data_IF_081420450236
#
_entry.id   IF_081420450236
#
_cell.length_a   1.000
_cell.length_b   1.000
_cell.length_c   1.000
_cell.angle_alpha   90.00
_cell.angle_beta   90.00
_cell.angle_gamma   90.00
#
_symmetry.space_group_name_H-M   'P 1'
#
loop_
_entity.id
_entity.type
_entity.pdbx_description
1 polymer ?
#
# COMPACT_ATOMS: atom_id res chain seq x y z
N UNK A 1 22.73 -36.59 30.57
CA UNK A 1 23.18 -36.13 29.55
C UNK A 1 23.33 -34.59 30.24
N UNK A 2 24.07 -34.01 30.85
CA UNK A 2 23.75 -32.24 31.11
C UNK A 2 24.73 -32.10 30.29
N UNK A 3 23.60 -30.56 29.59
CA UNK A 3 24.72 -29.92 28.88
C UNK A 3 25.67 -28.80 29.27
N UNK A 4 26.42 -28.87 28.81
CA UNK A 4 27.77 -27.56 28.97
C UNK A 4 26.88 -26.18 29.14
N UNK A 5 27.91 -25.49 30.01
CA UNK A 5 27.36 -24.29 30.26
C UNK A 5 27.31 -23.44 29.08
N UNK A 6 27.61 -23.32 27.84
CA UNK A 6 28.21 -22.94 26.72
C UNK A 6 26.97 -23.17 25.83
N UNK A 7 26.51 -24.36 26.04
CA UNK A 7 25.47 -24.72 24.95
C UNK A 7 24.08 -24.54 26.04
N UNK A 8 23.75 -24.40 26.84
CA UNK A 8 22.41 -23.89 27.52
C UNK A 8 22.66 -21.96 27.89
N UNK A 9 23.28 -21.77 27.76
CA UNK A 9 23.23 -20.00 27.27
C UNK A 9 22.96 -19.94 25.67
N UNK A 10 23.53 -20.66 24.75
CA UNK A 10 22.61 -20.02 23.41
C UNK A 10 21.56 -20.53 23.18
N UNK A 11 21.10 -21.85 23.98
CA UNK A 11 19.80 -22.38 23.59
C UNK A 11 18.87 -21.08 24.10
N UNK A 12 19.41 -20.78 25.46
CA UNK A 12 18.68 -19.45 26.33
C UNK A 12 18.16 -18.74 25.20
N UNK A 13 19.85 -18.01 24.67
CA UNK A 13 19.58 -16.91 23.56
C UNK A 13 18.26 -17.07 22.23
N UNK A 14 18.44 -18.05 22.23
CA UNK A 14 18.25 -18.78 20.78
C UNK A 14 16.72 -18.78 20.93
N UNK A 15 15.92 -19.33 21.89
CA UNK A 15 14.61 -19.52 22.86
C UNK A 15 13.58 -18.09 22.93
N UNK A 16 14.85 -17.02 23.47
CA UNK A 16 14.35 -15.56 23.52
C UNK A 16 13.88 -14.76 22.15
N UNK A 17 14.95 -15.10 21.40
CA UNK A 17 14.98 -14.60 19.77
C UNK A 17 13.76 -15.03 19.08
N UNK A 18 13.29 -16.49 19.37
CA UNK A 18 12.43 -17.00 18.82
C UNK A 18 10.94 -16.65 19.70
N UNK A 19 10.60 -16.78 20.75
CA UNK A 19 9.60 -16.32 21.25
C UNK A 19 9.64 -14.61 21.23
N UNK A 20 10.40 -13.93 20.77
CA UNK A 20 10.53 -12.42 20.01
C UNK A 20 10.33 -12.32 18.66
N UNK A 21 10.42 -13.55 17.76
CA UNK A 21 9.74 -13.21 16.66
C UNK A 21 8.61 -13.45 16.53
N UNK A 22 8.40 -14.49 17.03
CA UNK A 22 6.98 -14.72 17.36
C UNK A 22 5.68 -14.40 17.85
N UNK A 23 6.18 -13.51 18.84
CA UNK A 23 5.31 -12.30 19.78
C UNK A 23 5.01 -11.15 18.78
N UNK A 24 6.29 -10.66 17.72
CA UNK A 24 6.23 -9.62 17.24
C UNK A 24 5.66 -9.66 15.80
N UNK A 25 5.42 -11.23 15.35
CA UNK A 25 4.86 -11.66 14.34
C UNK A 25 3.19 -11.66 14.81
N UNK A 26 2.79 -11.87 15.64
CA UNK A 26 1.68 -11.93 16.42
C UNK A 26 0.81 -10.88 16.99
N UNK A 27 1.53 -9.90 17.13
CA UNK A 27 1.57 -8.41 16.93
C UNK A 27 0.92 -7.66 15.86
N UNK A 28 2.06 -8.03 14.96
CA UNK A 28 1.90 -7.44 13.21
C UNK A 28 0.69 -7.92 13.02
N UNK A 29 0.53 -9.12 12.97
CA UNK A 29 -0.87 -9.89 12.36
C UNK A 29 -1.83 -8.95 13.22
N UNK A 30 -1.48 -9.43 14.63
CA UNK A 30 -3.38 -8.64 15.19
C UNK A 30 -3.72 -6.82 14.80
N UNK A 31 -2.56 -5.85 14.88
CA UNK A 31 -2.96 -4.82 14.20
C UNK A 31 -2.95 -4.56 12.88
N UNK A 32 -3.18 -5.38 11.70
CA UNK A 32 -3.69 -5.45 10.29
C UNK A 32 -5.25 -4.75 10.53
N UNK A 33 -5.40 -3.54 9.98
CA UNK A 33 -6.73 -3.00 9.69
C UNK A 33 -7.33 -2.16 10.74
N UNK A 34 -5.96 -1.65 11.58
CA UNK A 34 -6.12 -0.94 12.40
C UNK A 34 -5.85 0.92 12.02
N UNK A 35 -6.73 1.11 12.49
CA UNK A 35 -6.85 3.03 11.49
C UNK A 35 -5.89 3.57 12.10
N UNK A 36 -4.68 3.47 11.78
CA UNK A 36 -3.70 4.07 12.62
C UNK A 36 -2.95 4.71 11.38
N UNK A 37 -2.60 5.95 11.52
CA UNK A 37 -1.95 7.22 10.74
C UNK A 37 -2.28 7.32 9.38
N UNK A 38 -3.53 6.62 9.02
CA UNK A 38 -4.44 5.84 7.53
C UNK A 38 -5.54 7.14 7.45
N UNK A 39 -5.53 7.55 6.23
CA UNK A 39 -6.61 9.19 5.68
C UNK A 39 -7.64 8.57 5.27
N UNK A 40 -9.03 8.71 5.53
CA UNK A 40 -10.28 8.32 5.35
C UNK A 40 -10.35 8.53 3.69
N UNK A 41 -10.40 9.90 3.89
CA UNK A 41 -10.51 10.80 2.36
C UNK A 41 -9.75 10.19 0.92
N UNK A 42 -8.38 9.65 1.68
CA UNK A 42 -7.54 8.95 0.59
C UNK A 42 -8.39 7.29 0.12
N UNK A 43 -9.53 6.26 1.10
CA UNK A 43 -9.79 5.31 0.87
C UNK A 43 -11.18 5.91 -0.07
N UNK A 44 -11.84 7.15 0.37
CA UNK A 44 -13.07 6.82 -0.12
C UNK A 44 -13.40 7.55 -1.54
N UNK A 45 -11.75 8.39 -1.91
CA UNK A 45 -10.89 8.93 -3.08
C UNK A 45 -10.68 7.51 -3.90
N UNK A 46 -10.37 6.81 -3.42
CA UNK A 46 -9.51 5.24 -4.33
C UNK A 46 -11.12 4.77 -4.81
N UNK A 47 -12.19 4.02 -3.66
CA UNK A 47 -13.32 3.88 -4.01
C UNK A 47 -14.06 4.59 -5.17
N UNK A 48 -14.29 5.53 -5.16
CA UNK A 48 -14.86 6.10 -5.81
C UNK A 48 -14.04 5.96 -7.56
N UNK A 49 -12.81 6.16 -7.64
CA UNK A 49 -12.01 5.87 -8.73
C UNK A 49 -12.00 4.71 -9.17
N UNK A 50 -11.93 3.95 -8.53
CA UNK A 50 -12.34 1.92 -9.08
C UNK A 50 -13.88 2.00 -9.33
N UNK A 51 -14.61 2.54 -8.77
CA UNK A 51 -16.05 2.66 -9.54
C UNK A 51 -16.19 2.96 -10.93
N UNK A 52 -15.54 4.34 -10.62
CA UNK A 52 -15.48 4.56 -12.45
C UNK A 52 -14.47 3.88 -13.39
N UNK A 53 -12.99 3.23 -12.81
CA UNK A 53 -12.64 2.35 -13.72
C UNK A 53 -13.63 0.66 -14.43
N UNK A 54 -14.10 0.66 -13.12
CA UNK A 54 -15.61 -0.45 -13.20
C UNK A 54 -16.66 0.05 -14.18
N UNK A 55 -17.17 0.88 -14.36
CA UNK A 55 -18.13 1.96 -15.13
C UNK A 55 -18.01 1.69 -16.31
N UNK A 56 -16.41 1.93 -16.68
CA UNK A 56 -16.21 2.58 -17.92
C UNK A 56 -15.61 0.86 -18.37
N UNK A 57 -14.89 -0.17 -18.06
CA UNK A 57 -14.68 -1.09 -18.18
C UNK A 57 -14.41 -1.58 -20.07
N UNK A 58 -16.11 -1.68 -20.36
CA UNK A 58 -16.21 -2.01 -21.25
C UNK A 58 -15.72 -0.74 -22.92
N UNK A 59 -15.67 0.28 -22.02
CA UNK A 59 -15.27 1.64 -23.11
C UNK A 59 -13.90 1.63 -23.19
N UNK A 60 -13.13 2.15 -24.42
CA UNK A 60 -11.95 2.79 -24.40
C UNK A 60 -11.97 4.14 -23.39
N UNK A 61 -11.06 4.11 -22.70
CA UNK A 61 -10.56 4.94 -21.88
C UNK A 61 -9.46 5.68 -21.62
N UNK A 62 -9.49 7.06 -21.23
CA UNK A 62 -7.69 7.47 -20.61
C UNK A 62 -7.89 7.08 -19.56
N UNK A 63 -7.02 6.76 -18.81
CA UNK A 63 -6.55 6.63 -17.27
C UNK A 63 -5.10 7.51 -17.37
N UNK A 64 -4.91 8.80 -16.40
CA UNK A 64 -3.78 9.45 -15.67
C UNK A 64 -3.91 8.64 -14.23
N UNK A 65 -2.51 8.05 -14.40
CA UNK A 65 -2.07 7.03 -13.12
C UNK A 65 -0.77 8.21 -12.31
N UNK A 66 -0.70 8.69 -11.36
CA UNK A 66 0.12 9.21 -11.00
C UNK A 66 -0.18 10.05 -9.35
N UNK A 67 0.52 11.21 -8.47
CA UNK A 67 0.33 11.15 -7.14
C UNK A 67 -0.33 12.32 -7.25
N UNK A 68 -0.69 13.14 -6.14
CA UNK A 68 -1.38 14.15 -5.89
C UNK A 68 -1.37 15.67 -6.92
N UNK A 69 0.03 15.50 -7.64
CA UNK A 69 0.15 16.39 -8.94
C UNK A 69 -1.50 16.24 -9.94
N UNK A 70 -1.16 15.09 -10.10
CA UNK A 70 -2.31 14.31 -10.97
C UNK A 70 -3.79 14.94 -11.21
N UNK A 71 -4.21 14.64 -9.56
CA UNK A 71 -5.35 14.65 -8.61
C UNK A 71 -5.45 15.98 -8.67
N UNK A 72 -4.75 16.99 -8.46
CA UNK A 72 -5.10 18.61 -8.04
C UNK A 72 -4.80 19.20 -9.63
N UNK A 73 -4.23 18.97 -10.70
CA UNK A 73 -3.56 19.76 -12.16
C UNK A 73 -4.14 19.26 -13.06
N UNK A 74 -5.33 17.79 -12.97
CA UNK A 74 -5.81 17.50 -14.26
C UNK A 74 -7.51 17.41 -13.94
N UNK A 75 -8.13 18.25 -14.52
CA UNK A 75 -9.31 17.90 -14.70
C UNK A 75 -10.09 17.03 -16.24
N UNK A 76 -10.11 15.71 -15.36
CA UNK A 76 -10.43 14.75 -16.37
C UNK A 76 -11.85 14.95 -17.06
N UNK A 77 -12.54 15.68 -16.29
CA UNK A 77 -14.36 15.82 -16.88
C UNK A 77 -13.56 16.58 -18.52
N UNK A 78 -13.09 17.99 -18.37
CA UNK A 78 -12.59 18.69 -19.50
C UNK A 78 -11.62 18.20 -20.41
N UNK A 79 -11.00 16.96 -20.10
CA UNK A 79 -10.36 15.94 -20.90
C UNK A 79 -11.02 15.10 -21.94
N UNK A 80 -12.13 14.68 -20.68
CA UNK A 80 -13.23 13.72 -21.24
C UNK A 80 -13.90 14.43 -22.45
N UNK A 81 -14.60 15.39 -22.17
CA UNK A 81 -15.50 16.43 -23.16
C UNK A 81 -14.17 16.68 -24.59
N UNK A 82 -13.04 17.60 -24.68
CA UNK A 82 -12.15 17.43 -25.49
C UNK A 82 -12.10 16.52 -26.45
N UNK A 83 -11.57 15.04 -26.11
CA UNK A 83 -11.31 14.06 -26.50
C UNK A 83 -12.57 12.96 -26.87
N UNK A 84 -13.86 13.70 -26.43
CA UNK A 84 -14.79 12.13 -26.23
C UNK A 84 -14.85 11.03 -25.86
N UNK A 85 -13.85 10.87 -25.18
CA UNK A 85 -13.47 9.76 -24.72
C UNK A 85 -13.16 9.16 -23.04
N UNK A 86 -14.32 8.74 -22.38
CA UNK A 86 -14.02 8.65 -20.56
C UNK A 86 -12.57 8.85 -20.29
N UNK A 87 -12.59 9.49 -19.24
CA UNK A 87 -11.52 9.95 -18.99
C UNK A 87 -11.29 9.62 -17.38
N UNK A 88 -10.24 9.14 -16.87
CA UNK A 88 -10.48 8.46 -15.53
C UNK A 88 -8.76 9.03 -14.88
N UNK A 89 -9.29 9.94 -13.78
CA UNK A 89 -7.95 10.41 -12.92
C UNK A 89 -7.81 9.27 -12.01
N UNK A 90 -6.53 8.18 -11.82
CA UNK A 90 -6.34 7.59 -10.45
C UNK A 90 -5.12 8.41 -9.87
N UNK A 91 -4.93 10.12 -9.92
CA UNK A 91 -3.87 10.61 -9.37
C UNK A 91 -4.73 10.92 -7.67
N UNK A 92 -3.54 10.91 -6.81
CA UNK A 92 -4.38 10.79 -5.29
C UNK A 92 -2.90 11.41 -4.34
N UNK A 93 -1.92 10.41 -4.16
CA UNK A 93 -0.74 10.68 -3.62
C UNK A 93 0.39 10.20 -3.98
N UNK A 94 1.36 11.27 -3.40
CA UNK A 94 2.60 10.61 -4.22
C UNK A 94 3.16 9.31 -3.41
N UNK A 95 2.93 9.05 -2.02
CA UNK A 95 3.42 8.22 -1.36
C UNK A 95 2.94 6.90 -2.18
N UNK A 96 2.07 6.53 -3.21
CA UNK A 96 1.61 5.41 -3.96
C UNK A 96 3.16 4.73 -4.55
N UNK A 97 3.54 3.73 -4.62
CA UNK A 97 4.59 3.79 -5.41
C UNK A 97 4.01 2.91 -7.10
N UNK A 98 5.06 3.49 -8.09
CA UNK A 98 4.53 3.00 -9.37
C UNK A 98 4.08 1.77 -9.69
N UNK A 99 4.61 0.57 -8.98
CA UNK A 99 3.95 -0.71 -9.38
C UNK A 99 2.52 -0.77 -8.33
N UNK A 100 2.12 -0.24 -7.40
CA UNK A 100 1.14 -0.32 -6.77
C UNK A 100 0.25 0.29 -7.85
N UNK A 101 0.29 1.13 -8.44
CA UNK A 101 -0.56 2.07 -9.41
C UNK A 101 -0.66 1.27 -10.74
N UNK A 102 0.44 0.66 -10.95
CA UNK A 102 0.34 -0.31 -11.93
C UNK A 102 -1.03 -1.45 -11.72
N UNK A 103 -0.11 -1.94 -10.86
CA UNK A 103 -1.26 -3.30 -10.69
C UNK A 103 -3.22 -2.59 -10.07
N UNK A 104 -2.89 -1.41 -9.28
CA UNK A 104 -4.22 -0.90 -9.53
C UNK A 104 -5.30 -1.01 -10.60
N UNK A 105 -4.52 -0.40 -11.56
CA UNK A 105 -5.42 -0.31 -12.81
C UNK A 105 -5.23 -1.28 -14.20
N UNK A 106 -4.29 -2.72 -13.94
CA UNK A 106 -4.20 -3.33 -14.50
C UNK A 106 -5.36 -4.43 -14.62
N UNK A 107 -6.14 -4.91 -14.15
CA UNK A 107 -7.70 -5.49 -14.29
C UNK A 107 -8.51 -4.82 -14.90
N UNK A 108 -8.31 -3.62 -15.08
CA UNK A 108 -9.37 -2.92 -16.17
C UNK A 108 -9.14 -2.31 -17.17
N UNK A 109 -7.99 -2.76 -17.93
CA UNK A 109 -7.24 -2.23 -18.99
C UNK A 109 -7.47 -3.16 -19.90
N UNK A 110 -7.66 -3.04 -21.14
CA UNK A 110 -8.08 -3.26 -22.38
C UNK A 110 -7.42 -3.37 -23.45
N UNK A 111 -7.12 -3.85 -24.65
CA UNK A 111 -6.40 -3.31 -25.59
C UNK A 111 -7.33 -1.83 -26.85
N UNK A 112 -6.94 -0.94 -26.66
CA UNK A 112 -7.42 0.85 -27.09
C UNK A 112 -7.57 1.43 -26.10
N UNK A 113 -7.15 1.20 -24.74
CA UNK A 113 -7.20 1.72 -23.29
C UNK A 113 -5.96 2.48 -23.85
N UNK A 114 -5.80 4.00 -23.34
CA UNK A 114 -4.32 4.59 -23.39
C UNK A 114 -4.06 4.99 -21.62
N UNK A 115 -2.54 4.74 -21.59
CA UNK A 115 -2.61 5.05 -20.10
C UNK A 115 -1.58 6.59 -20.16
N UNK A 116 -1.70 7.10 -19.01
CA UNK A 116 -0.66 8.40 -19.00
C UNK A 116 -0.52 8.32 -17.60
N UNK A 117 0.81 8.27 -17.17
CA UNK A 117 1.83 8.29 -16.23
C UNK A 117 2.64 10.01 -16.04
N UNK A 118 1.89 11.11 -15.63
CA UNK A 118 2.34 12.18 -15.18
C UNK A 118 3.21 11.95 -13.89
N UNK A 119 4.37 11.62 -13.53
CA UNK A 119 5.11 10.81 -12.71
C UNK A 119 5.71 12.16 -11.95
N UNK A 120 5.12 12.40 -10.82
CA UNK A 120 5.99 13.20 -9.78
C UNK A 120 7.47 12.82 -9.58
N UNK A 121 8.82 13.86 -9.49
CA UNK A 121 10.03 13.60 -9.46
C UNK A 121 10.23 12.80 -8.45
N UNK A 122 9.58 12.56 -6.97
CA UNK A 122 9.80 11.96 -6.29
C UNK A 122 9.57 10.49 -6.66
N UNK A 123 8.97 9.70 -7.88
CA UNK A 123 8.74 8.49 -8.09
C UNK A 123 10.01 8.10 -8.96
N UNK A 124 10.35 8.80 -9.45
CA UNK A 124 12.23 8.35 -10.02
C UNK A 124 13.11 8.43 -9.36
N UNK A 125 13.07 8.96 -8.09
CA UNK A 125 14.35 9.34 -6.98
C UNK A 125 13.70 8.30 -5.75
N UNK A 126 12.75 7.89 -5.20
CA UNK A 126 12.60 6.49 -4.32
C UNK A 126 13.30 5.57 -4.42
N UNK A 127 14.16 5.86 -3.28
CA UNK A 127 15.19 4.73 -2.93
C UNK A 127 15.03 3.51 -2.33
N UNK A 128 13.72 3.76 -1.79
CA UNK A 128 13.05 2.48 -1.22
C UNK A 128 11.64 2.55 -1.82
N UNK A 129 11.52 0.92 -2.50
CA UNK A 129 9.91 0.89 -2.53
C UNK A 129 8.45 1.23 -1.75
N UNK A 130 8.60 1.19 -0.58
CA UNK A 130 7.46 1.28 0.10
C UNK A 130 8.08 3.07 1.02
N UNK A 131 7.14 3.82 0.99
CA UNK A 131 6.96 4.44 2.22
C UNK A 131 6.23 4.33 3.55
N UNK A 132 6.59 4.96 4.63
CA UNK A 132 6.26 5.06 5.74
C UNK A 132 4.07 5.15 5.44
N UNK A 133 4.13 6.44 4.94
CA UNK A 133 2.55 6.83 4.29
C UNK A 133 2.00 5.47 3.63
N UNK A 134 2.45 5.19 2.54
CA UNK A 134 2.47 3.90 2.25
C UNK A 134 1.62 3.03 2.72
N UNK A 135 2.76 2.19 3.99
CA UNK A 135 2.70 0.93 4.68
C UNK A 135 1.61 1.07 5.44
N UNK A 136 1.30 2.46 5.98
CA UNK A 136 -0.11 2.84 7.02
C UNK A 136 -1.11 2.25 6.42
N UNK A 137 -1.16 3.40 5.14
CA UNK A 137 -2.75 2.86 4.17
C UNK A 137 -3.12 1.53 4.18
N UNK A 138 -2.01 0.68 3.52
CA UNK A 138 -1.97 -0.78 3.12
C UNK A 138 -2.32 -1.50 4.36
N UNK A 139 -1.80 -1.18 5.32
CA UNK A 139 -2.19 -2.07 6.82
C UNK A 139 -3.57 -1.40 7.22
N UNK A 140 -3.91 -0.55 6.80
CA UNK A 140 -5.64 0.24 7.24
C UNK A 140 -6.73 -0.50 6.53
N UNK A 141 -5.94 -0.25 4.95
CA UNK A 141 -7.15 -0.39 4.21
C UNK A 141 -7.26 -1.55 3.16
N UNK A 142 -5.83 -2.24 3.04
CA UNK A 142 -5.62 -3.07 2.10
C UNK A 142 -4.48 -3.76 2.11
N UNK A 143 -5.19 -4.49 3.15
CA UNK A 143 -4.59 -5.99 3.57
C UNK A 143 -3.40 -6.88 2.51
N UNK A 144 -5.08 -6.85 1.82
CA UNK A 144 -4.93 -7.89 0.72
C UNK A 144 -3.84 -7.85 -0.29
N UNK A 145 -3.43 -6.32 -0.48
CA UNK A 145 -1.94 -6.04 -1.15
C UNK A 145 -0.82 -6.85 -0.44
N UNK A 146 -0.46 -6.83 1.00
CA UNK A 146 0.60 -7.35 1.44
C UNK A 146 0.93 -9.15 1.64
N UNK A 147 -0.42 -9.31 1.59
CA UNK A 147 -0.75 -10.27 1.21
C UNK A 147 -0.38 -11.49 -0.10
N UNK A 148 -0.10 -10.01 -1.37
CA UNK A 148 -0.27 -10.67 -2.91
C UNK A 148 1.24 -10.37 -3.02
N UNK A 149 1.81 -9.89 -2.22
CA UNK A 149 3.58 -9.73 -2.48
C UNK A 149 4.53 -10.82 -2.20
N UNK A 150 5.29 -10.76 -3.57
CA UNK A 150 6.56 -11.92 -3.04
C UNK A 150 6.97 -12.16 -1.88
N UNK A 151 7.83 -12.99 -1.54
CA UNK A 151 8.72 -13.28 0.30
C UNK A 151 9.42 -12.25 0.29
N UNK A 152 10.34 -11.71 -0.56
CA UNK A 152 11.34 -10.57 -0.99
C UNK A 152 10.47 -9.28 -0.74
N UNK A 153 9.76 -8.88 -1.28
CA UNK A 153 8.40 -7.62 -0.97
C UNK A 153 8.09 -7.46 0.35
N UNK A 154 7.22 -8.71 0.73
CA UNK A 154 7.09 -8.92 1.69
C UNK A 154 8.11 -8.22 3.00
N UNK A 155 8.93 -8.59 2.80
CA UNK A 155 10.76 -8.56 3.35
C UNK A 155 10.63 -7.15 3.78
N UNK A 156 10.72 -6.72 2.13
CA UNK A 156 10.76 -4.69 2.13
C UNK A 156 9.88 -3.86 2.56
N UNK A 157 8.83 -4.36 2.31
CA UNK A 157 7.54 -3.59 2.95
C UNK A 157 7.73 -3.81 4.71
N UNK A 158 7.63 -5.11 5.28
CA UNK A 158 8.10 -5.13 6.48
C UNK A 158 8.88 -4.29 7.06
N UNK A 159 10.04 -4.22 6.41
CA UNK A 159 11.47 -2.87 7.12
C UNK A 159 11.30 -1.63 7.41
N UNK A 160 9.76 -1.51 6.34
CA UNK A 160 9.44 0.09 5.62
C UNK A 160 8.37 0.57 6.98
N UNK A 161 7.80 -0.77 7.41
CA UNK A 161 6.63 -0.62 8.54
C UNK A 161 7.50 -0.27 10.47
N UNK A 162 7.22 0.97 10.22
CA UNK A 162 7.61 1.73 11.72
C UNK A 162 7.26 0.66 12.81
N UNK A 163 7.89 0.47 14.10
CA UNK A 163 7.80 -0.34 15.30
C UNK A 163 6.56 0.45 15.90
N UNK A 164 6.49 1.74 16.14
CA UNK A 164 5.41 2.58 16.83
C UNK A 164 4.31 2.35 16.24
N UNK A 165 4.36 2.29 14.74
CA UNK A 165 2.87 2.25 14.35
C UNK A 165 2.36 0.57 14.68
N UNK A 166 3.18 -0.38 14.99
CA UNK A 166 2.41 -1.61 15.44
C UNK A 166 1.59 -1.77 16.63
N UNK A 167 2.97 -1.28 17.48
CA UNK A 167 1.97 -0.37 19.19
C UNK A 167 0.82 0.32 18.70
N UNK A 168 1.04 1.02 18.25
CA UNK A 168 -0.49 2.40 17.90
C UNK A 168 -1.72 1.55 17.54
N UNK A 169 -1.45 0.42 16.87
CA UNK A 169 -2.55 -0.39 15.83
C UNK A 169 -3.05 -1.36 16.90
N UNK A 170 -1.90 -1.81 18.30
CA UNK A 170 -2.44 -2.95 18.69
C UNK A 170 -3.40 -2.33 19.44
N UNK A 171 -2.67 -1.31 20.22
CA UNK A 171 -3.87 -0.11 21.60
C UNK A 171 -5.14 0.41 20.44
N UNK A 172 -4.90 0.62 19.41
CA UNK A 172 -6.36 1.02 18.67
C UNK A 172 -7.13 0.05 18.76
N UNK A 173 -6.65 -1.15 18.34
CA UNK A 173 -8.03 -2.67 18.18
C UNK A 173 -7.65 -2.79 19.92
N UNK A 174 -7.51 -2.81 20.72
CA UNK A 174 -7.60 -2.60 22.12
C UNK A 174 -8.77 -1.99 22.81
N UNK A 175 -8.83 -0.28 22.37
CA UNK A 175 -9.88 0.36 23.23
C UNK A 175 -10.92 0.32 21.93
N UNK A 176 -11.00 -0.75 20.69
CA UNK A 176 -12.58 -0.61 20.23
C UNK A 176 -12.48 0.19 18.94
N UNK A 177 -11.10 0.78 18.25
CA UNK A 177 -11.46 1.33 17.05
C UNK A 177 -11.31 -0.41 15.81
#
# INVERSE_FOLDING_TARGET
>A
MTMSLPTRYLGTIALTLALGAVFYIGTFLYQIGALVSAEYWIYDAQVVKHELLARNQDKNKLIFAAGSSAFFGIDSQRVEQALGMPTINLGLHIGRPVHFLLNEMTPYLKRGDVVVLPLEYEHYRATTPYSEWFTNQVMAWYPEYFWQLETTEKLRFLRSVLPQRVLLGVLAKLMGD
#
